data_IF_582786852401
#
_entry.id   IF_582786852401
#
_cell.length_a   1.000
_cell.length_b   1.000
_cell.length_c   1.000
_cell.angle_alpha   90.00
_cell.angle_beta   90.00
_cell.angle_gamma   90.00
#
_symmetry.space_group_name_H-M   'P 1'
#
loop_
_entity.id
_entity.type
_entity.pdbx_description
1 polymer ?
#
# COMPACT_ATOMS: atom_id res chain seq x y z
N UNK A 1 30.92 45.59 -13.27
CA UNK A 1 31.07 45.01 -14.60
C UNK A 1 31.88 44.03 -15.08
N UNK A 2 30.14 43.43 -16.12
CA UNK A 2 30.71 42.03 -16.48
C UNK A 2 29.87 42.39 -17.92
N UNK A 3 30.27 42.71 -19.27
CA UNK A 3 29.51 43.08 -20.70
C UNK A 3 28.62 41.77 -21.12
N UNK A 4 27.40 42.01 -21.78
CA UNK A 4 26.69 41.51 -21.96
C UNK A 4 27.24 41.19 -23.56
N UNK A 5 27.35 40.19 -24.00
CA UNK A 5 27.62 39.98 -25.34
C UNK A 5 26.28 38.69 -25.62
N UNK A 6 25.52 39.14 -26.95
CA UNK A 6 24.49 38.83 -27.44
C UNK A 6 24.67 37.96 -29.19
N UNK A 7 24.67 36.70 -29.05
CA UNK A 7 24.73 35.84 -29.60
C UNK A 7 23.39 34.94 -29.80
N UNK A 8 22.08 35.38 -30.45
CA UNK A 8 20.94 34.28 -30.27
C UNK A 8 21.48 33.71 -32.17
N UNK A 9 21.30 32.33 -31.83
CA UNK A 9 21.05 31.26 -33.21
C UNK A 9 19.59 30.47 -32.47
N UNK A 10 18.40 30.89 -33.33
CA UNK A 10 17.15 30.64 -33.77
C UNK A 10 17.33 29.46 -33.76
N UNK A 11 16.62 28.66 -32.75
CA UNK A 11 15.51 27.15 -33.30
C UNK A 11 15.92 26.41 -31.95
N UNK A 12 14.78 26.35 -30.73
CA UNK A 12 13.98 25.06 -30.53
C UNK A 12 12.82 26.08 -29.57
N UNK A 13 11.94 25.45 -29.70
CA UNK A 13 10.69 25.90 -29.16
C UNK A 13 10.77 24.52 -28.37
N UNK A 14 11.50 24.74 -26.99
CA UNK A 14 10.94 23.31 -25.82
C UNK A 14 11.04 24.47 -24.96
N UNK A 15 9.64 24.38 -24.09
CA UNK A 15 8.87 24.49 -22.91
C UNK A 15 9.93 24.05 -21.68
N UNK A 16 10.54 25.04 -21.08
CA UNK A 16 11.08 24.59 -19.68
C UNK A 16 9.75 25.02 -18.97
N UNK A 17 8.95 23.49 -19.17
CA UNK A 17 8.20 23.24 -17.72
C UNK A 17 8.70 22.91 -16.30
N UNK A 18 8.89 23.79 -16.04
CA UNK A 18 9.02 24.01 -14.38
C UNK A 18 8.00 23.06 -13.67
N UNK A 19 8.35 21.83 -14.09
CA UNK A 19 7.39 20.76 -13.27
C UNK A 19 7.42 21.06 -11.75
N UNK A 20 7.03 22.06 -10.96
CA UNK A 20 6.52 22.27 -9.93
C UNK A 20 5.49 21.32 -9.32
N UNK A 21 5.94 20.01 -9.43
CA UNK A 21 5.05 18.66 -8.75
C UNK A 21 5.48 18.81 -7.58
N UNK A 22 4.43 19.52 -6.67
CA UNK A 22 4.92 20.26 -5.63
C UNK A 22 3.51 18.61 -5.08
N UNK A 23 4.03 17.52 -4.95
CA UNK A 23 3.41 16.39 -4.16
C UNK A 23 2.17 15.94 -3.88
N UNK A 24 1.53 15.98 -5.22
CA UNK A 24 0.37 15.04 -5.53
C UNK A 24 0.89 13.47 -5.44
N UNK A 25 1.43 13.00 -4.22
CA UNK A 25 2.14 11.88 -3.93
C UNK A 25 0.80 10.37 -4.19
N UNK A 26 1.10 9.99 -5.43
CA UNK A 26 0.13 9.06 -6.17
C UNK A 26 0.76 7.37 -5.50
N UNK A 27 -0.10 7.43 -4.36
CA UNK A 27 -0.17 6.18 -3.54
C UNK A 27 -0.87 4.95 -4.97
N UNK A 28 -0.04 3.69 -4.53
CA UNK A 28 -0.65 2.34 -5.34
C UNK A 28 1.02 1.95 -5.78
N UNK A 29 0.23 1.17 -6.74
CA UNK A 29 1.23 0.42 -7.84
C UNK A 29 1.10 -0.64 -8.15
N UNK A 30 2.24 -1.66 -9.07
CA UNK A 30 2.17 -3.06 -8.86
C UNK A 30 3.57 -3.46 -8.27
N UNK A 31 3.67 -4.25 -7.79
CA UNK A 31 4.66 -4.82 -6.82
C UNK A 31 4.69 -5.97 -7.32
N UNK A 32 6.16 -6.83 -7.74
CA UNK A 32 6.50 -8.33 -7.98
C UNK A 32 7.59 -8.70 -7.32
N UNK A 33 8.41 -7.94 -6.34
CA UNK A 33 9.06 -8.03 -5.61
C UNK A 33 8.58 -9.47 -4.29
N UNK A 34 9.89 -10.67 -4.20
CA UNK A 34 8.78 -11.30 -3.37
C UNK A 34 8.60 -10.89 -1.79
N UNK A 35 9.23 -9.32 -1.33
CA UNK A 35 8.31 -9.03 -0.29
C UNK A 35 8.84 -7.76 -0.56
N UNK A 36 7.91 -6.81 0.48
CA UNK A 36 7.46 -5.03 0.33
C UNK A 36 6.80 -4.38 1.53
N UNK A 37 6.50 -3.11 1.55
CA UNK A 37 6.08 -2.45 1.92
C UNK A 37 4.91 -1.51 1.50
N UNK A 38 4.11 -1.71 1.77
CA UNK A 38 2.80 -1.11 1.26
C UNK A 38 2.18 0.10 2.35
N UNK A 39 2.02 1.39 2.08
CA UNK A 39 2.19 2.44 3.26
C UNK A 39 0.80 3.43 2.42
N UNK A 40 0.03 4.14 3.07
CA UNK A 40 -0.71 5.66 2.80
C UNK A 40 0.26 6.48 2.50
N UNK A 41 0.02 7.82 2.15
CA UNK A 41 1.17 8.58 2.20
C UNK A 41 1.20 9.08 3.25
N UNK A 42 2.15 9.62 3.55
CA UNK A 42 2.77 10.39 4.75
C UNK A 42 2.47 9.55 6.10
N UNK A 43 2.06 8.53 6.26
CA UNK A 43 2.13 7.44 6.86
C UNK A 43 3.38 7.99 8.25
N UNK A 44 3.40 8.07 9.39
CA UNK A 44 1.97 7.85 10.21
C UNK A 44 1.31 9.24 10.18
N UNK A 45 1.70 10.10 9.41
CA UNK A 45 0.84 11.29 9.36
C UNK A 45 -0.63 11.32 8.60
N UNK A 46 -1.34 12.42 8.75
CA UNK A 46 -2.57 12.71 7.99
C UNK A 46 -2.32 12.22 6.27
N UNK A 47 -3.32 12.01 5.86
CA UNK A 47 -3.70 12.16 4.31
C UNK A 47 -4.66 12.47 3.88
N UNK A 48 -5.21 13.10 2.65
CA UNK A 48 -6.02 13.94 2.47
C UNK A 48 -7.09 12.69 1.87
N UNK A 49 -7.90 13.15 1.89
CA UNK A 49 -9.50 12.80 1.26
C UNK A 49 -10.16 13.50 0.22
N UNK A 50 -11.01 13.42 -0.39
CA UNK A 50 -11.34 12.11 -1.22
C UNK A 50 -9.99 11.22 -1.38
N UNK A 51 -9.86 10.03 -0.78
CA UNK A 51 -8.20 9.00 -1.50
C UNK A 51 -8.76 7.50 -2.51
N UNK A 52 -8.04 7.64 -3.01
CA UNK A 52 -8.47 5.87 -3.91
C UNK A 52 -6.72 5.42 -4.41
N UNK A 53 -6.29 4.67 -3.52
CA UNK A 53 -5.08 4.19 -4.05
C UNK A 53 -5.17 2.46 -4.28
N UNK A 54 -4.46 2.53 -5.22
CA UNK A 54 -4.64 0.84 -5.49
C UNK A 54 -3.30 0.06 -5.91
N UNK A 55 -2.96 -1.24 -5.03
CA UNK A 55 -1.90 -1.72 -4.71
C UNK A 55 -2.05 -3.38 -5.41
N UNK A 56 -1.21 -3.38 -6.22
CA UNK A 56 -1.28 -4.81 -7.33
C UNK A 56 -0.22 -6.01 -7.25
N UNK A 57 0.19 -6.58 -6.21
CA UNK A 57 1.13 -7.57 -5.78
C UNK A 57 0.27 -8.96 -7.05
N UNK A 58 2.02 -8.66 -8.10
CA UNK A 58 1.53 -9.77 -8.89
C UNK A 58 3.17 -10.74 -8.44
N UNK A 59 2.10 -12.07 -8.30
CA UNK A 59 3.41 -12.90 -8.19
C UNK A 59 2.91 -14.12 -9.40
N UNK A 60 2.26 -13.69 -10.80
CA UNK A 60 2.38 -14.70 -12.03
C UNK A 60 3.38 -15.28 -12.18
N UNK A 61 4.57 -14.63 -12.38
CA UNK A 61 6.09 -15.19 -12.46
C UNK A 61 6.78 -15.98 -11.74
N UNK A 62 6.09 -16.38 -9.67
CA UNK A 62 6.45 -16.88 -8.94
C UNK A 62 5.45 -18.43 -9.26
N UNK A 63 4.38 -17.75 -9.36
CA UNK A 63 3.13 -19.30 -9.15
C UNK A 63 3.53 -20.13 -10.63
N UNK A 64 4.27 -19.40 -11.88
CA UNK A 64 4.32 -20.17 -13.11
C UNK A 64 5.67 -21.39 -12.71
N UNK A 65 5.33 -22.18 -12.04
CA UNK A 65 6.54 -23.60 -11.81
C UNK A 65 6.17 -24.06 -10.75
N UNK A 66 5.49 -22.74 -9.27
CA UNK A 66 5.23 -23.80 -8.62
C UNK A 66 3.50 -23.46 -7.77
N UNK A 67 3.01 -24.75 -7.63
CA UNK A 67 1.75 -24.84 -7.67
C UNK A 67 0.91 -24.21 -6.19
N UNK A 68 2.76 -24.12 -5.44
CA UNK A 68 2.22 -23.51 -3.77
C UNK A 68 2.38 -22.41 -3.45
N UNK A 69 2.52 -21.66 -4.20
CA UNK A 69 2.86 -19.87 -4.08
C UNK A 69 1.75 -19.34 -3.42
N UNK A 70 2.10 -18.27 -2.86
CA UNK A 70 0.73 -17.52 -2.00
C UNK A 70 1.33 -16.54 -1.71
N UNK A 71 0.10 -15.55 -2.25
CA UNK A 71 0.67 -13.76 -0.92
C UNK A 71 -0.01 -13.94 -0.28
N UNK A 72 1.09 -12.93 0.87
CA UNK A 72 0.56 -13.07 2.31
C UNK A 72 0.60 -11.68 2.82
N UNK A 73 -0.42 -11.09 2.97
CA UNK A 73 -0.25 -9.38 3.77
C UNK A 73 -0.28 -9.68 5.46
N UNK A 74 0.35 -8.92 5.39
CA UNK A 74 0.83 -8.76 7.14
C UNK A 74 -0.01 -7.43 7.83
N UNK A 75 -0.66 -7.64 9.04
CA UNK A 75 -1.31 -6.44 8.89
C UNK A 75 -0.46 -5.48 10.49
N UNK A 76 0.70 -5.26 9.93
CA UNK A 76 1.87 -4.96 11.14
C UNK A 76 1.64 -3.81 11.52
N UNK A 77 1.03 -2.67 10.75
CA UNK A 77 0.95 -1.61 11.31
C UNK A 77 -0.43 -0.60 10.55
N UNK A 78 -1.87 -0.97 10.91
CA UNK A 78 -2.92 -1.22 10.58
C UNK A 78 -3.89 0.05 11.31
N UNK A 79 -3.94 1.60 10.69
CA UNK A 79 -4.43 2.25 11.68
C UNK A 79 -5.54 2.76 10.89
N UNK A 80 -6.19 1.98 9.79
CA UNK A 80 -7.61 2.62 9.16
C UNK A 80 -8.70 1.35 9.30
N UNK A 81 -9.70 1.99 9.82
CA UNK A 81 -10.88 1.11 10.22
C UNK A 81 -11.52 0.85 9.26
N UNK A 82 -11.57 1.86 7.81
CA UNK A 82 -12.39 0.87 6.42
C UNK A 82 -11.88 1.43 5.63
N UNK A 83 -12.75 1.28 4.62
CA UNK A 83 -12.20 1.44 3.34
C UNK A 83 -11.19 0.74 2.54
N UNK A 84 -10.37 -0.10 2.91
CA UNK A 84 -9.31 -1.15 2.95
C UNK A 84 -9.86 -1.99 2.28
N UNK A 85 -9.74 -2.83 1.65
CA UNK A 85 -10.01 -4.23 0.31
C UNK A 85 -8.92 -4.99 -0.12
N UNK A 86 -9.33 -6.47 0.43
CA UNK A 86 -8.55 -7.16 -0.51
C UNK A 86 -9.26 -8.17 -1.11
N UNK A 87 -8.32 -8.00 -2.65
CA UNK A 87 -9.47 -9.02 -3.79
C UNK A 87 -8.84 -9.89 -4.34
N UNK A 88 -8.44 -10.74 -4.31
CA UNK A 88 -7.85 -11.92 -5.36
C UNK A 88 -8.73 -11.81 -6.77
N UNK A 89 -7.67 -12.22 -7.63
CA UNK A 89 -7.72 -12.57 -9.20
C UNK A 89 -7.25 -13.82 -9.76
N UNK A 90 -7.20 -13.72 -10.41
CA UNK A 90 -6.23 -15.10 -11.28
C UNK A 90 -5.77 -14.67 -12.39
N UNK A 91 -6.28 -13.24 -13.12
CA UNK A 91 -5.58 -12.82 -14.25
C UNK A 91 -6.05 -10.92 -13.79
N UNK A 92 -5.17 -10.62 -13.87
CA UNK A 92 -5.43 -8.85 -13.58
C UNK A 92 -4.16 -8.13 -14.38
N UNK A 93 -5.29 -7.54 -15.25
CA UNK A 93 -4.89 -6.12 -16.48
C UNK A 93 -5.84 -4.90 -16.58
N UNK A 94 -5.27 -4.45 -17.53
CA UNK A 94 -6.26 -3.12 -17.89
C UNK A 94 -7.21 -3.65 -18.64
N UNK A 95 -7.12 -4.76 -19.35
CA UNK A 95 -8.72 -4.65 -20.36
C UNK A 95 -9.20 -6.15 -19.51
N UNK A 96 -8.63 -6.95 -18.87
CA UNK A 96 -8.80 -8.17 -18.10
C UNK A 96 -9.28 -8.20 -16.78
N UNK A 97 -10.43 -8.92 -16.14
CA UNK A 97 -10.12 -8.57 -14.79
C UNK A 97 -11.03 -9.98 -14.13
N UNK A 98 -10.61 -11.47 -14.66
CA UNK A 98 -10.51 -12.35 -14.49
C UNK A 98 -11.15 -13.17 -12.77
N UNK A 99 -12.44 -13.47 -12.15
CA UNK A 99 -12.95 -14.40 -11.32
C UNK A 99 -12.56 -13.69 -9.74
N UNK A 100 -12.91 -12.05 -9.49
CA UNK A 100 -12.98 -11.25 -8.62
C UNK A 100 -13.06 -11.82 -7.62
N UNK A 101 -12.70 -12.24 -6.35
CA UNK A 101 -12.99 -12.40 -5.33
C UNK A 101 -12.73 -11.88 -4.05
N UNK A 102 -13.47 -10.87 -3.60
CA UNK A 102 -13.36 -10.00 -2.07
C UNK A 102 -12.94 -11.20 -1.20
N UNK A 103 -11.78 -11.40 -0.61
CA UNK A 103 -11.50 -12.54 0.60
C UNK A 103 -11.39 -11.57 1.91
N UNK A 104 -11.16 -9.92 1.81
CA UNK A 104 -11.38 -9.20 3.04
C UNK A 104 -11.72 -7.84 2.77
N UNK A 105 -12.11 -7.51 3.93
CA UNK A 105 -12.82 -5.75 3.95
C UNK A 105 -12.88 -5.45 5.26
N UNK A 106 -11.40 -4.43 5.95
CA UNK A 106 -11.34 -3.73 6.83
C UNK A 106 -12.64 -3.61 7.76
N UNK A 107 -12.92 -3.74 8.44
CA UNK A 107 -14.07 -2.87 9.50
C UNK A 107 -13.35 -2.67 11.23
N UNK A 108 -14.14 -1.70 11.45
CA UNK A 108 -14.00 -1.64 13.25
C UNK A 108 -14.01 -2.60 13.96
N UNK A 109 -14.51 -3.62 13.73
CA UNK A 109 -14.49 -5.11 14.48
C UNK A 109 -13.29 -6.05 14.19
N UNK A 110 -13.20 -6.22 12.91
CA UNK A 110 -11.71 -6.84 12.66
C UNK A 110 -9.97 -6.30 12.71
N UNK A 111 -10.22 -5.03 12.28
CA UNK A 111 -8.99 -4.77 12.56
C UNK A 111 -7.80 -4.62 13.37
N UNK A 112 -8.43 -5.13 14.57
CA UNK A 112 -7.94 -5.75 15.89
C UNK A 112 -7.45 -7.53 15.78
N UNK A 113 -7.88 -7.64 15.20
CA UNK A 113 -7.89 -9.21 15.32
C UNK A 113 -7.68 -10.28 13.96
N UNK A 114 -7.64 -9.56 12.87
CA UNK A 114 -6.74 -10.14 11.69
C UNK A 114 -5.49 -9.50 11.37
N UNK A 115 -4.45 -10.63 11.85
CA UNK A 115 -3.26 -10.33 11.51
C UNK A 115 -2.49 -10.94 10.20
N UNK A 116 -3.26 -10.82 9.29
CA UNK A 116 -2.70 -11.01 7.92
C UNK A 116 -4.26 -11.70 7.03
N UNK A 117 -3.73 -11.72 5.71
CA UNK A 117 -4.74 -12.08 4.82
C UNK A 117 -3.98 -13.29 3.90
N UNK A 118 -4.12 -14.04 3.41
CA UNK A 118 -3.34 -15.20 2.46
C UNK A 118 -4.66 -15.14 1.30
N UNK A 119 -4.00 -15.16 -0.13
CA UNK A 119 -4.35 -15.58 -1.03
C UNK A 119 -3.44 -16.42 -2.29
N UNK A 120 -4.20 -17.97 -2.95
CA UNK A 120 -3.36 -18.51 -3.62
C UNK A 120 -3.60 -18.32 -5.03
N UNK A 121 -4.23 -17.22 -5.43
CA UNK A 121 -4.16 -16.34 -6.48
C UNK A 121 -3.33 -16.05 -7.16
N UNK A 122 -2.81 -15.43 -8.12
CA UNK A 122 -1.71 -14.96 -8.74
C UNK A 122 -1.43 -13.47 -8.91
N UNK A 123 -3.08 -12.96 -8.39
CA UNK A 123 -3.09 -11.56 -7.91
C UNK A 123 -3.52 -11.16 -7.06
N UNK A 124 -3.04 -10.20 -6.25
CA UNK A 124 -4.01 -9.72 -4.79
C UNK A 124 -3.91 -8.32 -5.11
N UNK A 125 -5.19 -7.53 -5.14
CA UNK A 125 -5.63 -6.09 -5.20
C UNK A 125 -5.61 -5.47 -3.97
N UNK A 126 -4.92 -4.77 -3.72
CA UNK A 126 -5.27 -3.93 -2.05
C UNK A 126 -5.88 -2.64 -2.57
N UNK A 127 -7.23 -2.46 -2.60
CA UNK A 127 -7.57 -0.85 -2.75
C UNK A 127 -8.02 0.00 -1.22
N UNK A 128 -7.86 1.26 -1.01
CA UNK A 128 -8.47 1.92 0.11
C UNK A 128 -8.73 2.90 -0.75
N UNK A 129 -9.89 3.01 -0.34
CA UNK A 129 -11.54 4.44 -1.14
C UNK A 129 -11.78 4.62 0.31
N UNK A 130 -11.83 6.29 0.41
CA UNK A 130 -12.21 6.56 1.41
C UNK A 130 -12.83 8.52 0.61
N UNK A 131 -13.89 8.61 1.11
CA UNK A 131 -15.02 10.11 0.71
C UNK A 131 -15.06 11.37 1.51
N UNK A 132 -14.73 10.74 2.57
CA UNK A 132 -15.27 11.85 4.29
C UNK A 132 -14.19 11.43 5.05
N UNK A 133 -13.59 12.45 5.87
CA UNK A 133 -12.70 12.29 7.41
C UNK A 133 -14.05 11.75 8.56
N UNK A 134 -15.49 11.78 8.18
CA UNK A 134 -16.44 11.83 9.25
C UNK A 134 -16.35 10.36 9.93
N UNK A 135 -15.80 9.10 9.39
CA UNK A 135 -15.60 7.71 10.12
C UNK A 135 -14.50 7.28 10.39
N UNK A 136 -13.19 8.35 10.61
CA UNK A 136 -11.96 7.68 10.52
C UNK A 136 -11.16 7.76 11.91
N UNK A 137 -11.84 8.49 13.18
CA UNK A 137 -11.31 8.69 14.28
C UNK A 137 -12.38 8.09 15.43
N UNK A 138 -11.73 7.51 16.45
CA UNK A 138 -12.53 7.13 17.61
C UNK A 138 -12.10 8.33 18.45
N UNK A 139 -12.64 9.02 18.98
CA UNK A 139 -12.42 10.09 19.83
C UNK A 139 -12.56 9.68 21.07
N UNK A 140 -11.07 9.16 21.80
CA UNK A 140 -11.38 8.89 23.10
C UNK A 140 -9.97 10.53 23.41
N UNK A 141 -10.35 10.83 24.63
CA UNK A 141 -9.88 11.99 25.38
C UNK A 141 -8.99 11.07 25.95
N UNK A 142 -7.59 11.34 25.40
CA UNK A 142 -6.35 11.21 26.25
C UNK A 142 -5.05 10.89 25.08
N UNK A 143 -4.36 11.87 25.08
CA UNK A 143 -3.31 11.64 24.10
C UNK A 143 -2.28 10.80 24.09
N UNK A 144 -2.82 9.42 22.77
CA UNK A 144 -2.57 7.96 22.82
C UNK A 144 -2.56 8.06 21.87
N UNK A 145 -1.53 8.62 20.49
CA UNK A 145 -0.93 8.07 19.16
C UNK A 145 -1.82 9.17 18.19
N UNK A 146 -1.61 9.60 17.76
CA UNK A 146 -1.65 10.58 16.77
C UNK A 146 -1.09 9.48 14.62
N UNK A 147 -2.16 8.43 14.73
CA UNK A 147 -1.13 7.77 13.90
C UNK A 147 -2.36 7.51 13.07
N UNK A 148 -2.02 7.34 11.42
CA UNK A 148 -3.49 7.49 10.62
C UNK A 148 -2.81 6.46 9.63
N UNK A 149 -3.64 6.14 8.57
CA UNK A 149 -3.66 5.20 8.06
C UNK A 149 -2.95 3.94 7.98
N UNK A 150 -2.06 3.25 7.32
CA UNK A 150 -1.30 2.39 7.32
C UNK A 150 0.21 2.32 7.13
N UNK A 151 0.62 1.13 7.67
CA UNK A 151 2.50 0.47 6.75
C UNK A 151 2.54 -0.57 6.74
N UNK A 152 1.65 -1.88 5.66
CA UNK A 152 1.68 -3.26 6.15
C UNK A 152 2.35 -3.68 5.38
N UNK A 153 2.86 -5.25 5.78
CA UNK A 153 4.21 -5.94 5.15
C UNK A 153 3.38 -6.78 4.04
N UNK A 154 3.99 -7.46 2.90
CA UNK A 154 3.69 -8.34 1.88
C UNK A 154 4.78 -9.35 1.89
N UNK A 155 4.56 -10.67 1.85
CA UNK A 155 5.55 -11.48 1.14
C UNK A 155 5.02 -12.72 -0.06
N UNK A 156 5.59 -13.34 -1.00
CA UNK A 156 5.25 -13.54 -1.98
C UNK A 156 5.81 -15.04 -1.56
N UNK A 157 5.68 -15.85 -1.16
CA UNK A 157 5.99 -17.56 -1.12
C UNK A 157 5.76 -18.67 -1.12
N UNK A 158 6.38 -19.65 -1.28
CA UNK A 158 6.01 -20.82 -1.03
C UNK A 158 5.94 -21.64 -0.01
N UNK A 159 6.50 -20.90 1.30
CA UNK A 159 6.18 -21.23 2.48
C UNK A 159 4.58 -20.85 3.12
N UNK A 160 4.08 -21.17 4.44
CA UNK A 160 2.75 -20.49 5.08
C UNK A 160 3.20 -19.22 5.25
N UNK A 161 2.12 -18.96 6.05
CA UNK A 161 2.31 -17.69 7.01
C UNK A 161 3.66 -18.03 8.34
N UNK A 162 4.38 -16.60 8.23
CA UNK A 162 5.26 -17.00 9.30
C UNK A 162 5.13 -16.50 10.76
N UNK A 163 5.57 -16.75 11.38
CA UNK A 163 5.04 -16.97 13.18
C UNK A 163 6.47 -16.54 14.19
N UNK A 164 6.49 -15.18 14.57
CA UNK A 164 5.46 -14.93 14.87
C UNK A 164 5.01 -13.45 14.35
N UNK A 165 3.85 -12.93 14.09
CA UNK A 165 3.13 -12.02 12.90
C UNK A 165 2.71 -11.03 13.90
N UNK A 166 2.59 -9.80 13.88
CA UNK A 166 2.47 -8.40 14.92
C UNK A 166 1.39 -7.79 13.84
N UNK A 167 0.43 -7.15 15.18
CA UNK A 167 -0.38 -5.92 14.97
C UNK A 167 -0.01 -4.58 15.44
N UNK A 168 -1.36 -3.49 15.15
CA UNK A 168 -1.01 -2.51 16.32
C UNK A 168 -1.06 -2.96 17.57
N UNK A 169 -2.12 -3.98 18.12
CA UNK A 169 -2.23 -4.48 19.07
C UNK A 169 -0.88 -5.07 20.17
N UNK A 170 0.02 -5.69 18.94
CA UNK A 170 1.21 -5.69 19.71
C UNK A 170 2.43 -4.50 19.81
N UNK A 171 2.16 -3.33 19.04
CA UNK A 171 2.97 -2.31 18.76
C UNK A 171 3.86 -2.27 20.50
N UNK A 172 3.31 -2.60 21.72
CA UNK A 172 4.27 -2.45 22.80
C UNK A 172 5.76 -3.55 22.65
N UNK A 173 5.96 -4.61 21.50
CA UNK A 173 7.26 -5.25 20.78
C UNK A 173 7.67 -4.71 20.70
N UNK A 174 8.93 -3.84 21.02
CA UNK A 174 10.14 -3.47 20.58
C UNK A 174 10.63 -3.34 18.85
N UNK A 175 9.90 -3.46 18.00
CA UNK A 175 9.91 -3.05 16.71
C UNK A 175 10.21 -4.90 15.71
N UNK A 176 10.74 -5.65 16.80
CA UNK A 176 10.91 -6.88 15.67
C UNK A 176 10.03 -8.02 15.33
N UNK A 177 9.31 -7.58 14.39
CA UNK A 177 8.03 -8.50 13.89
C UNK A 177 7.97 -8.14 12.60
N UNK A 178 8.70 -9.28 11.38
CA UNK A 178 8.71 -8.79 9.85
C UNK A 178 8.61 -7.63 9.29
N UNK A 179 9.46 -6.60 10.16
CA UNK A 179 9.83 -5.67 9.09
C UNK A 179 11.95 -5.58 9.48
N UNK A 180 12.33 -6.41 10.06
CA UNK A 180 13.58 -6.50 10.41
C UNK A 180 13.81 -7.49 8.38
N UNK A 181 14.59 -6.93 7.55
CA UNK A 181 14.44 -7.17 6.33
C UNK A 181 13.86 -6.85 5.35
N UNK A 182 14.30 -5.28 4.90
CA UNK A 182 14.21 -4.79 3.77
C UNK A 182 15.64 -4.45 3.44
#
# INVERSE_FOLDING_TARGET
MCRINNFIPILTLLMHISSNEAGRRTCGGTYTAARGILATPNFPGPFDVPIRCQWVIDSSSAAYGSGNTSIIVYFTQLFTFEGLTFTEYQLYGNDYKINPKLIHKVNETNVFRTRWVQSYQSYLVIELKMQSSESAHICVLDKFLDTYGFNITYEITTGGVRSPSCTMMDCGFTGICFDHYT
#
